data_IF_130084976972
#
_entry.id   IF_130084976972
#
_cell.length_a   1.000
_cell.length_b   1.000
_cell.length_c   1.000
_cell.angle_alpha   90.00
_cell.angle_beta   90.00
_cell.angle_gamma   90.00
#
_symmetry.space_group_name_H-M   'P 1'
#
loop_
_entity.id
_entity.type
_entity.pdbx_description
1 polymer ?
#
# COMPACT_ATOMS: atom_id res chain seq x y z
N UNK A 1 -9.48 2.69 -9.55
CA UNK A 1 -8.92 2.90 -7.99
C UNK A 1 -8.58 1.94 -7.50
N UNK A 2 -8.36 2.12 -6.18
CA UNK A 2 -7.52 0.97 -5.65
C UNK A 2 -9.15 0.22 -4.82
N UNK A 3 -9.18 -0.99 -4.92
CA UNK A 3 -9.69 -2.21 -3.94
C UNK A 3 -9.35 -2.72 -3.15
N UNK A 4 -10.32 -3.22 -2.08
CA UNK A 4 -10.56 -4.23 -1.39
C UNK A 4 -11.04 -5.18 -1.48
N UNK A 5 -10.52 -6.69 -1.43
CA UNK A 5 -10.55 -7.89 -2.03
C UNK A 5 -10.73 -8.94 -1.06
N UNK A 6 -11.91 -9.67 -0.78
CA UNK A 6 -12.12 -10.27 -0.20
C UNK A 6 -11.57 -11.94 -0.85
N UNK A 7 -11.25 -12.55 0.02
CA UNK A 7 -10.87 -14.49 -0.34
C UNK A 7 -11.69 -15.14 0.68
N UNK A 8 -11.28 -16.31 0.29
CA UNK A 8 -12.18 -17.08 0.49
C UNK A 8 -11.68 -17.98 1.91
N UNK A 9 -12.56 -18.40 2.55
CA UNK A 9 -12.08 -19.20 3.85
C UNK A 9 -12.54 -20.12 3.47
N UNK A 10 -12.29 -21.54 3.28
CA UNK A 10 -12.32 -23.06 3.02
C UNK A 10 -12.58 -23.98 4.31
N UNK A 11 -11.99 -23.70 5.11
CA UNK A 11 -11.98 -24.43 6.20
C UNK A 11 -11.51 -24.11 7.47
N UNK A 12 -12.56 -24.52 9.05
CA UNK A 12 -12.15 -24.01 10.15
C UNK A 12 -11.55 -25.53 10.79
N UNK A 13 -10.68 -25.69 11.86
CA UNK A 13 -10.84 -26.75 13.16
C UNK A 13 -10.51 -25.49 13.78
N UNK A 14 -10.68 -26.40 15.13
CA UNK A 14 -10.48 -25.76 16.51
C UNK A 14 -8.70 -25.21 16.72
N UNK A 15 -8.50 -24.14 16.74
CA UNK A 15 -7.31 -23.21 16.96
C UNK A 15 -7.01 -22.77 15.40
N UNK A 16 -7.73 -23.89 14.06
CA UNK A 16 -7.15 -23.17 12.76
C UNK A 16 -8.25 -22.49 12.07
N UNK A 17 -7.62 -22.10 10.89
CA UNK A 17 -8.58 -21.51 9.91
C UNK A 17 -7.66 -21.49 8.84
N UNK A 18 -8.19 -21.77 7.42
CA UNK A 18 -7.88 -21.88 6.32
C UNK A 18 -8.26 -21.15 5.07
N UNK A 19 -7.31 -20.39 4.43
CA UNK A 19 -7.68 -19.72 3.36
C UNK A 19 -6.83 -19.87 2.20
N UNK A 20 -7.63 -19.71 1.03
CA UNK A 20 -7.48 -19.47 -0.33
C UNK A 20 -7.11 -18.12 -0.14
N UNK A 21 -5.98 -17.43 -0.87
CA UNK A 21 -5.54 -16.02 -0.70
C UNK A 21 -5.06 -15.90 -2.29
N UNK A 22 -5.18 -16.65 -3.07
CA UNK A 22 -5.01 -16.48 -4.84
C UNK A 22 -5.37 -15.13 -5.53
N UNK A 23 -4.83 -14.44 -5.48
CA UNK A 23 -4.77 -13.36 -6.67
C UNK A 23 -4.26 -14.16 -8.26
N UNK A 24 -5.34 -14.94 -8.59
CA UNK A 24 -5.05 -15.59 -10.21
C UNK A 24 -4.70 -14.90 -11.18
N UNK A 25 -4.15 -13.37 -11.45
CA UNK A 25 -3.47 -12.85 -12.20
C UNK A 25 -2.00 -12.40 -11.55
N UNK A 26 -1.53 -12.68 -10.89
CA UNK A 26 -0.33 -12.73 -10.05
C UNK A 26 0.78 -13.16 -10.89
N UNK A 27 1.93 -12.85 -11.57
CA UNK A 27 2.62 -13.40 -11.97
C UNK A 27 4.65 -13.10 -11.12
N UNK A 28 4.34 -12.27 -10.09
CA UNK A 28 5.24 -12.23 -8.73
C UNK A 28 4.74 -11.83 -7.37
N UNK A 29 5.59 -12.48 -6.51
CA UNK A 29 5.18 -12.55 -5.37
C UNK A 29 6.49 -12.18 -4.27
N UNK A 30 6.60 -10.44 -3.81
CA UNK A 30 7.15 -9.76 -2.77
C UNK A 30 6.98 -10.71 -1.24
N UNK A 31 7.89 -10.26 -0.70
CA UNK A 31 7.96 -10.33 0.83
C UNK A 31 8.26 -9.35 1.53
N UNK A 32 7.28 -8.33 2.64
CA UNK A 32 7.63 -7.25 2.45
C UNK A 32 7.60 -7.32 4.28
N UNK A 33 8.61 -7.27 5.17
CA UNK A 33 8.99 -7.10 6.41
C UNK A 33 9.24 -5.39 6.73
N UNK A 34 8.81 -5.13 7.77
CA UNK A 34 8.71 -3.99 8.86
C UNK A 34 8.96 -4.15 10.19
N UNK A 35 10.54 -3.86 10.80
CA UNK A 35 10.44 -3.93 12.53
C UNK A 35 10.11 -3.23 12.74
N UNK A 36 9.12 -2.71 13.59
CA UNK A 36 8.75 -1.60 14.27
C UNK A 36 7.74 -0.87 13.51
N UNK A 37 7.55 0.49 13.91
CA UNK A 37 6.63 1.34 13.42
C UNK A 37 7.31 2.28 12.26
N UNK A 38 7.83 1.36 11.35
CA UNK A 38 8.52 1.98 9.89
C UNK A 38 7.72 2.38 8.92
N UNK A 39 8.15 3.87 8.47
CA UNK A 39 7.89 4.90 7.47
C UNK A 39 8.28 4.28 6.23
N UNK A 40 7.62 3.79 5.47
CA UNK A 40 8.52 3.24 4.12
C UNK A 40 7.71 3.94 2.62
N UNK A 41 7.94 4.80 1.90
CA UNK A 41 9.71 4.61 1.61
C UNK A 41 9.77 5.96 3.04
N UNK A 42 10.86 6.50 3.16
CA UNK A 42 11.37 6.77 5.11
C UNK A 42 11.42 8.55 4.12
N UNK A 43 10.77 9.12 5.26
CA UNK A 43 10.32 10.79 4.94
C UNK A 43 11.89 11.57 4.70
N UNK A 44 12.14 12.69 3.88
CA UNK A 44 13.51 12.66 3.54
C UNK A 44 13.93 13.74 4.40
N UNK A 45 14.88 13.06 4.66
CA UNK A 45 16.16 13.35 5.74
C UNK A 45 16.28 14.93 6.16
N UNK A 46 16.35 15.54 5.59
CA UNK A 46 16.77 17.55 5.43
C UNK A 46 15.71 18.20 5.40
N UNK A 47 14.38 17.86 5.28
CA UNK A 47 12.80 18.60 5.28
C UNK A 47 11.75 18.17 6.21
N UNK A 48 11.87 16.63 5.98
CA UNK A 48 10.79 16.06 6.12
C UNK A 48 9.53 16.00 5.54
N UNK A 49 9.96 15.90 4.51
CA UNK A 49 9.31 15.75 3.10
C UNK A 49 8.75 14.35 3.29
N UNK A 50 7.11 14.03 3.00
CA UNK A 50 7.09 12.57 2.34
C UNK A 50 7.24 12.47 1.58
N UNK A 51 7.91 10.92 1.15
CA UNK A 51 8.18 10.50 0.51
C UNK A 51 7.31 9.54 -0.26
N UNK A 52 7.28 8.73 -1.54
CA UNK A 52 6.16 7.73 -1.79
C UNK A 52 7.41 6.96 -2.77
N UNK A 53 6.72 5.51 -3.07
CA UNK A 53 6.90 5.18 -4.03
C UNK A 53 6.10 5.00 -5.24
N UNK A 54 5.86 4.39 -6.33
CA UNK A 54 4.99 5.08 -7.52
C UNK A 54 5.33 3.82 -8.41
N UNK A 55 4.48 2.56 -8.96
CA UNK A 55 4.58 1.70 -9.51
C UNK A 55 3.99 2.00 -10.83
N UNK A 56 4.77 2.15 -12.01
CA UNK A 56 3.81 2.11 -13.46
C UNK A 56 3.32 1.50 -14.16
N UNK A 57 4.17 -0.18 -13.88
CA UNK A 57 3.92 -1.07 -14.39
C UNK A 57 3.82 -2.43 -13.80
N UNK A 58 3.43 -1.76 -12.38
CA UNK A 58 3.21 -3.06 -10.96
C UNK A 58 1.98 -2.59 -10.35
N UNK A 59 0.91 -3.75 -10.52
CA UNK A 59 -0.20 -3.51 -9.86
C UNK A 59 0.19 -4.36 -8.53
N UNK A 60 -0.21 -3.59 -6.89
CA UNK A 60 -0.10 -4.44 -6.28
C UNK A 60 -1.34 -5.23 -5.39
N UNK A 61 -1.20 -6.40 -4.99
CA UNK A 61 -2.03 -6.67 -4.46
C UNK A 61 -1.86 -7.53 -3.29
N UNK A 62 -1.97 -6.75 -1.70
CA UNK A 62 -1.42 -6.41 -0.76
C UNK A 62 -2.34 -7.40 0.48
N UNK A 63 -1.45 -8.44 1.15
CA UNK A 63 -1.98 -9.00 2.43
C UNK A 63 -0.88 -9.05 3.75
N UNK A 64 -1.37 -8.23 4.81
CA UNK A 64 -0.85 -8.53 5.84
C UNK A 64 -0.95 -9.64 6.93
N UNK A 65 0.02 -10.13 6.34
CA UNK A 65 0.27 -12.04 7.08
C UNK A 65 0.10 -12.12 8.78
N UNK A 66 0.84 -10.90 9.56
CA UNK A 66 1.16 -10.16 10.57
C UNK A 66 1.26 -8.71 10.76
N UNK A 67 0.93 -8.56 12.15
CA UNK A 67 0.61 -6.58 12.49
C UNK A 67 -0.36 -6.31 11.49
N UNK A 68 0.01 -4.93 10.99
CA UNK A 68 -0.71 -4.41 9.96
C UNK A 68 -0.18 -3.10 9.68
N UNK A 69 -0.56 -2.20 9.16
CA UNK A 69 -0.06 -1.56 7.88
C UNK A 69 -1.60 -0.21 7.71
N UNK A 70 -0.86 1.00 7.67
CA UNK A 70 -1.45 1.97 7.50
C UNK A 70 -1.02 2.57 5.99
N UNK A 71 -1.49 2.66 5.01
CA UNK A 71 -1.36 3.01 3.42
C UNK A 71 -1.75 3.98 2.89
N UNK A 72 -1.57 5.20 2.80
CA UNK A 72 -1.21 6.69 2.03
C UNK A 72 -1.54 6.36 0.82
N UNK A 73 -2.71 6.34 0.04
CA UNK A 73 -2.82 6.55 -1.49
C UNK A 73 -3.47 8.01 -2.18
N UNK A 74 -2.18 7.91 -3.23
CA UNK A 74 -2.68 9.51 -3.98
C UNK A 74 -1.93 8.84 -5.03
N UNK A 75 -3.52 8.63 -5.73
CA UNK A 75 -3.79 9.04 -7.51
C UNK A 75 -4.76 10.41 -8.06
N UNK A 76 -3.58 11.14 -8.92
CA UNK A 76 -3.86 12.06 -9.43
C UNK A 76 -5.08 12.48 -10.08
N UNK A 77 -5.82 10.99 -10.70
CA UNK A 77 -6.20 10.68 -11.71
C UNK A 77 -7.58 10.45 -11.20
N UNK A 78 -7.50 10.12 -10.18
CA UNK A 78 -9.41 9.89 -9.55
C UNK A 78 -10.02 10.89 -9.39
N UNK A 79 -11.30 10.74 -8.89
CA UNK A 79 -12.12 11.71 -8.60
C UNK A 79 -12.24 12.87 -7.30
N UNK A 80 -11.61 11.74 -6.30
CA UNK A 80 -11.05 11.82 -5.29
C UNK A 80 -9.67 11.04 -5.42
N UNK A 81 -8.44 12.38 -4.75
CA UNK A 81 -6.97 11.74 -4.80
C UNK A 81 -6.30 11.14 -4.02
N UNK A 82 -6.85 11.39 -2.73
CA UNK A 82 -6.11 10.91 -1.41
C UNK A 82 -6.97 10.08 -0.10
N UNK A 83 -6.35 8.74 0.00
CA UNK A 83 -6.93 8.06 0.44
C UNK A 83 -6.03 7.24 1.32
N UNK A 84 -6.25 7.01 2.81
CA UNK A 84 -5.82 6.44 3.36
C UNK A 84 -6.25 5.18 3.95
N UNK A 85 -5.91 3.94 4.00
CA UNK A 85 -6.26 2.54 3.71
C UNK A 85 -5.59 1.73 5.31
N UNK A 86 -6.58 1.09 6.19
CA UNK A 86 -5.61 -0.05 6.87
C UNK A 86 -5.40 -0.98 6.09
N UNK A 87 -4.93 -1.87 6.57
CA UNK A 87 -4.59 -3.39 6.02
C UNK A 87 -4.43 -3.40 7.64
N UNK A 88 -4.33 -4.77 7.98
CA UNK A 88 -4.59 -5.78 8.99
C UNK A 88 -4.76 -7.27 9.22
N UNK A 89 -3.63 -7.91 9.46
CA UNK A 89 -4.02 -9.74 9.16
C UNK A 89 -5.46 -9.96 9.34
N UNK A 90 -5.46 -11.05 8.69
CA UNK A 90 -7.08 -11.23 8.14
C UNK A 90 -8.17 -10.50 7.59
N UNK A 91 -7.42 -8.93 7.10
CA UNK A 91 -8.58 -8.37 6.51
C UNK A 91 -8.65 -8.26 5.25
N UNK A 92 -8.63 -7.68 4.32
CA UNK A 92 -9.13 -8.00 2.70
C UNK A 92 -7.57 -7.68 2.01
N UNK A 93 -7.31 -7.89 0.80
CA UNK A 93 -6.59 -7.42 -0.31
C UNK A 93 -6.36 -6.62 -0.70
N UNK A 94 -5.52 -5.55 -0.48
CA UNK A 94 -5.42 -4.33 -0.60
C UNK A 94 -4.76 -4.66 -2.49
N UNK A 95 -5.35 -4.12 -3.25
CA UNK A 95 -5.11 -3.68 -4.62
C UNK A 95 -4.79 -2.40 -4.85
N UNK A 96 -3.87 -1.99 -5.23
CA UNK A 96 -3.31 -0.62 -5.67
C UNK A 96 -2.71 -0.71 -6.98
N UNK A 97 -3.58 -0.01 -7.78
CA UNK A 97 -3.15 0.10 -9.43
C UNK A 97 -2.26 0.84 -9.79
N UNK A 98 -1.32 0.61 -10.74
CA UNK A 98 -0.57 1.52 -11.31
C UNK A 98 -0.94 2.81 -10.99
N UNK A 99 0.27 3.78 -11.45
CA UNK A 99 0.15 5.12 -11.42
C UNK A 99 -0.29 5.85 -9.68
N UNK A 100 -0.53 5.03 -8.79
CA UNK A 100 -0.55 5.40 -7.45
C UNK A 100 0.48 5.84 -6.79
N UNK A 101 0.46 6.95 -6.27
CA UNK A 101 1.56 7.26 -4.92
C UNK A 101 1.55 6.48 -4.03
N UNK A 102 2.16 6.12 -3.56
CA UNK A 102 1.92 4.92 -1.85
C UNK A 102 3.13 4.81 -1.04
N UNK A 103 2.88 5.42 0.37
CA UNK A 103 3.92 5.25 1.38
C UNK A 103 2.57 4.41 1.81
N UNK A 104 3.68 4.15 3.22
CA UNK A 104 3.13 3.03 4.36
C UNK A 104 4.26 3.04 5.75
N UNK A 105 3.03 3.02 6.60
CA UNK A 105 3.37 3.33 8.11
C UNK A 105 2.95 1.76 8.96
N UNK A 106 3.65 1.33 9.26
CA UNK A 106 3.42 -0.01 10.26
C UNK A 106 3.31 0.17 11.60
N UNK A 107 2.60 -0.87 12.02
CA UNK A 107 2.57 -1.00 13.48
C UNK A 107 3.07 -0.66 14.56
N UNK A 108 3.75 -0.17 15.86
CA UNK A 108 4.49 -0.97 16.95
C UNK A 108 5.09 -1.43 16.51
N UNK A 109 4.52 -2.69 17.25
CA UNK A 109 5.54 -4.68 16.91
C UNK A 109 6.19 -4.56 15.23
N UNK A 110 5.82 -3.64 14.11
CA UNK A 110 6.13 -3.91 12.68
C UNK A 110 4.71 -4.94 11.87
N UNK A 111 5.32 -5.30 10.49
CA UNK A 111 4.32 -5.77 9.78
C UNK A 111 5.44 -7.00 8.99
N UNK A 112 4.71 -7.84 8.58
CA UNK A 112 4.91 -8.72 7.65
C UNK A 112 3.33 -8.60 6.48
N UNK A 113 3.90 -8.43 5.22
CA UNK A 113 2.89 -8.19 3.91
C UNK A 113 3.41 -9.47 3.13
N UNK A 114 2.59 -9.73 2.84
CA UNK A 114 2.66 -10.17 0.83
C UNK A 114 2.04 -9.42 -0.19
N UNK A 115 3.21 -9.29 -1.37
CA UNK A 115 2.59 -8.36 -2.13
C UNK A 115 2.42 -9.70 -3.35
N UNK A 116 0.99 -10.05 -3.84
CA UNK A 116 1.15 -10.78 -4.82
C UNK A 116 0.75 -9.91 -5.99
N UNK A 117 1.72 -9.77 -6.68
CA UNK A 117 2.14 -8.50 -7.69
C UNK A 117 1.44 -8.84 -8.90
N UNK A 118 1.20 -8.24 -10.12
CA UNK A 118 0.76 -8.22 -11.28
C UNK A 118 2.32 -7.07 -11.82
N UNK A 119 3.37 -8.10 -12.81
CA UNK A 119 3.92 -7.18 -13.40
C UNK A 119 3.91 -7.24 -14.85
N UNK A 120 3.69 -5.97 -15.64
CA UNK A 120 3.51 -5.94 -16.92
C UNK A 120 4.98 -5.59 -17.89
N UNK A 121 4.56 -6.17 -19.60
CA UNK A 121 6.10 -6.39 -20.09
C UNK A 121 6.68 -5.39 -20.02
N UNK A 122 8.15 -5.26 -19.20
CA UNK A 122 8.88 -3.80 -19.26
C UNK A 122 8.96 -3.14 -17.89
N UNK A 123 8.44 -3.99 -16.94
CA UNK A 123 8.26 -3.72 -15.69
C UNK A 123 9.67 -3.75 -15.05
N UNK A 124 10.42 -2.97 -14.38
CA UNK A 124 11.89 -3.34 -13.52
C UNK A 124 11.27 -2.80 -12.09
N UNK A 125 12.98 -3.67 -11.02
CA UNK A 125 12.40 -3.13 -10.22
C UNK A 125 12.71 -1.74 -10.06
N UNK A 126 14.26 -1.42 -10.04
CA UNK A 126 14.43 -0.18 -10.24
C UNK A 126 13.57 0.82 -10.58
N UNK A 127 12.98 0.83 -11.80
CA UNK A 127 11.63 1.84 -11.62
C UNK A 127 10.38 2.06 -11.05
N UNK A 128 9.92 0.59 -10.83
CA UNK A 128 9.17 0.69 -10.06
C UNK A 128 9.44 1.23 -8.50
N UNK A 129 10.41 1.02 -7.80
CA UNK A 129 10.35 1.36 -6.17
C UNK A 129 11.38 2.40 -6.41
N UNK A 130 11.35 3.18 -7.27
CA UNK A 130 11.76 4.55 -7.63
C UNK A 130 11.08 5.71 -6.40
N UNK A 131 11.30 6.32 -5.59
CA UNK A 131 11.08 7.37 -4.84
C UNK A 131 10.75 8.67 -5.14
N UNK A 132 9.81 8.82 -4.88
CA UNK A 132 9.37 10.53 -5.26
C UNK A 132 8.94 11.52 -4.45
N UNK A 133 9.73 12.40 -3.86
CA UNK A 133 9.42 13.72 -2.79
C UNK A 133 8.16 14.63 -3.14
N UNK A 134 6.95 14.80 -2.21
CA UNK A 134 6.18 15.38 -2.18
C UNK A 134 6.03 16.79 -2.78
N UNK A 135 7.29 17.26 -2.01
CA UNK A 135 7.59 18.64 -2.21
C UNK A 135 7.85 18.64 -3.80
N UNK A 136 8.53 18.18 -4.43
CA UNK A 136 9.10 17.97 -5.72
C UNK A 136 7.25 18.26 -6.73
N UNK A 137 6.89 18.15 -6.55
CA UNK A 137 5.70 17.43 -7.18
C UNK A 137 4.61 18.51 -7.38
N UNK A 138 4.29 19.80 -7.61
CA UNK A 138 3.59 20.54 -7.44
C UNK A 138 1.82 20.28 -6.69
N UNK A 139 1.50 18.87 -7.99
CA UNK A 139 0.50 18.50 -7.34
C UNK A 139 -0.07 17.68 -6.22
N UNK A 140 1.07 16.59 -6.14
CA UNK A 140 1.29 15.97 -4.90
C UNK A 140 1.38 16.55 -3.67
N UNK A 141 2.85 17.52 -3.83
CA UNK A 141 2.55 18.52 -2.52
C UNK A 141 0.82 19.14 -2.10
N UNK A 142 0.16 19.86 -3.09
CA UNK A 142 -1.01 20.61 -3.01
C UNK A 142 -1.93 19.10 -2.37
N UNK A 143 -1.74 18.09 -2.87
CA UNK A 143 -3.11 17.05 -2.48
C UNK A 143 -2.53 16.17 -0.72
N UNK A 144 -2.02 16.24 -0.12
CA UNK A 144 -1.02 15.86 0.61
C UNK A 144 -0.41 16.99 2.02
N UNK A 145 -0.55 18.29 1.65
CA UNK A 145 -0.39 19.36 2.40
C UNK A 145 -1.24 19.34 3.51
N UNK A 146 -0.86 20.18 4.50
CA UNK A 146 -1.82 19.76 5.82
C UNK A 146 -3.28 21.06 5.20
N UNK A 147 -3.36 21.70 4.61
CA UNK A 147 -4.50 22.40 4.35
C UNK A 147 -5.44 21.90 2.96
N UNK A 148 -4.35 20.62 2.54
CA UNK A 148 -5.18 20.46 1.68
C UNK A 148 -6.60 19.59 1.81
N UNK A 149 -7.63 19.30 1.50
CA UNK A 149 -8.63 18.24 1.40
C UNK A 149 -8.12 17.15 2.35
N UNK A 150 -9.22 16.68 3.26
CA UNK A 150 -8.77 15.43 4.49
C UNK A 150 -8.57 14.57 3.54
N UNK A 151 -7.95 13.08 3.64
CA UNK A 151 -8.01 12.20 3.35
C UNK A 151 -9.42 11.48 3.22
N UNK A 152 -10.03 10.29 2.22
CA UNK A 152 -11.01 9.63 2.63
C UNK A 152 -10.03 8.21 3.45
N UNK A 153 -10.89 7.82 4.79
CA UNK A 153 -10.47 7.00 5.54
C UNK A 153 -11.02 5.63 5.06
N UNK A 154 -10.52 4.97 5.87
CA UNK A 154 -10.74 2.83 5.26
C UNK A 154 -10.07 2.05 6.24
N UNK A 155 -11.36 1.83 7.21
CA UNK A 155 -10.42 0.96 8.25
C UNK A 155 -9.81 1.26 9.21
N UNK A 156 -9.78 3.09 9.34
CA UNK A 156 -8.97 3.70 10.49
C UNK A 156 -9.60 5.11 10.97
N UNK A 157 -9.93 5.62 11.63
CA UNK A 157 -10.65 6.65 12.54
C UNK A 157 -9.39 7.97 12.23
N UNK A 158 -10.30 9.37 12.92
CA UNK A 158 -9.37 10.25 12.74
C UNK A 158 -8.58 10.44 14.53
#
# INVERSE_FOLDING_TARGET
MFELIPYEKFRDTPAVRFFDITVASSNARDLVIHAGPAVSPPDEEKTGAWQFYLHPHQEDNLLALNGGRTFYLVNLGWNYPYHIVRLETGGDILRIPPGTFHRSVSDHDGSVVLNQAVREEGASVVREFRVYNSRLIPRLFATTFKTAPLPKLHGVSW
#
